data_IF_714979992972
#
_entry.id   IF_714979992972
#
_cell.length_a   1.000
_cell.length_b   1.000
_cell.length_c   1.000
_cell.angle_alpha   90.00
_cell.angle_beta   90.00
_cell.angle_gamma   90.00
#
_symmetry.space_group_name_H-M   'P 1'
#
loop_
_entity.id
_entity.type
_entity.pdbx_description
1 polymer ?
#
# COMPACT_ATOMS: atom_id res chain seq x y z
N UNK A 1 23.50 0.01 7.88
CA UNK A 1 22.23 -1.21 7.44
C UNK A 1 22.52 -1.46 5.90
N UNK A 2 23.43 -2.69 5.02
CA UNK A 2 24.21 -2.62 4.33
C UNK A 2 24.06 -4.40 4.32
N UNK A 3 23.21 -4.95 4.53
CA UNK A 3 23.08 -6.57 3.95
C UNK A 3 21.94 -7.05 2.88
N UNK A 4 21.05 -6.14 2.40
CA UNK A 4 20.37 -6.23 1.34
C UNK A 4 20.58 -5.36 0.21
N UNK A 5 21.47 -5.37 -1.06
CA UNK A 5 21.52 -4.57 -2.13
C UNK A 5 20.00 -4.24 -3.13
N UNK A 6 19.13 -4.13 -2.18
CA UNK A 6 17.47 -3.47 -2.63
C UNK A 6 17.75 -1.82 -3.07
N UNK A 7 16.88 -1.50 -4.39
CA UNK A 7 17.44 -0.01 -4.18
C UNK A 7 15.94 0.36 -3.38
N UNK A 8 16.03 1.42 -2.70
CA UNK A 8 14.91 2.23 -1.77
C UNK A 8 13.58 1.79 -2.05
N UNK A 9 13.26 2.37 -3.53
CA UNK A 9 12.19 2.02 -3.92
C UNK A 9 11.31 0.41 -3.90
N UNK A 10 12.04 0.15 -4.01
CA UNK A 10 11.76 -1.40 -4.15
C UNK A 10 11.68 -1.81 -2.80
N UNK A 11 12.70 -1.64 -1.40
CA UNK A 11 12.75 -2.03 -0.24
C UNK A 11 10.95 -1.42 -0.04
N UNK A 12 10.82 -0.25 -0.36
CA UNK A 12 9.96 0.36 0.47
C UNK A 12 8.34 -0.37 -0.51
N UNK A 13 8.04 -0.88 -1.56
CA UNK A 13 7.48 -1.51 -2.45
C UNK A 13 7.45 -2.91 -1.85
N UNK A 14 7.96 -3.64 -0.89
CA UNK A 14 8.65 -5.58 -0.48
C UNK A 14 7.67 -4.65 0.93
N UNK A 15 8.01 -3.81 1.48
CA UNK A 15 6.93 -3.53 2.95
C UNK A 15 5.52 -3.12 2.46
N UNK A 16 5.16 -2.70 1.60
CA UNK A 16 4.14 -2.40 1.00
C UNK A 16 3.03 -3.27 0.99
N UNK A 17 3.83 -4.65 -0.06
CA UNK A 17 3.40 -5.67 -0.46
C UNK A 17 3.09 -6.97 0.98
N UNK A 18 4.25 -6.66 1.50
CA UNK A 18 3.98 -7.55 3.29
C UNK A 18 3.02 -7.03 3.97
N UNK A 19 2.39 -5.64 4.02
CA UNK A 19 1.71 -4.99 4.86
C UNK A 19 0.25 -5.90 4.24
N UNK A 20 0.10 -5.52 3.09
CA UNK A 20 -1.04 -5.99 2.21
C UNK A 20 -1.32 -7.04 2.38
N UNK A 21 -0.18 -7.67 2.23
CA UNK A 21 -0.25 -9.52 3.13
C UNK A 21 -0.82 -10.01 4.34
N UNK A 22 -0.06 -9.22 5.26
CA UNK A 22 -0.56 -9.04 6.53
C UNK A 22 -2.02 -8.76 6.97
N UNK A 23 -2.87 -7.71 6.24
CA UNK A 23 -3.97 -7.77 5.81
C UNK A 23 -5.01 -8.32 5.72
N UNK A 24 -4.85 -9.76 5.15
CA UNK A 24 -5.40 -10.56 5.25
C UNK A 24 -5.68 -10.95 6.97
N UNK A 25 -5.18 -10.58 7.83
CA UNK A 25 -5.28 -10.92 9.30
C UNK A 25 -6.78 -10.36 9.92
N UNK A 26 -7.27 -8.90 9.70
CA UNK A 26 -8.02 -8.27 9.64
C UNK A 26 -9.40 -9.18 8.68
N UNK A 27 -9.10 -9.56 7.38
CA UNK A 27 -9.89 -9.84 6.73
C UNK A 27 -10.89 -11.19 7.59
N UNK A 28 -10.11 -11.75 8.62
CA UNK A 28 -10.35 -12.85 9.25
C UNK A 28 -11.16 -12.80 10.25
N UNK A 29 -11.25 -11.53 10.76
CA UNK A 29 -11.88 -10.82 12.32
C UNK A 29 -13.21 -12.11 12.06
N UNK A 30 -13.92 -11.68 11.07
CA UNK A 30 -15.32 -12.08 11.05
C UNK A 30 -15.52 -13.79 10.99
N UNK A 31 -14.36 -14.47 10.97
CA UNK A 31 -14.76 -15.79 11.08
C UNK A 31 -13.74 -16.43 12.66
N UNK A 32 -13.31 -15.58 13.08
CA UNK A 32 -13.00 -15.98 14.67
C UNK A 32 -14.09 -16.17 16.12
N UNK A 33 -13.89 -17.09 16.57
CA UNK A 33 -15.22 -17.37 17.66
C UNK A 33 -14.89 -16.42 19.21
N UNK A 34 -13.63 -16.04 19.43
CA UNK A 34 -13.15 -15.77 20.32
C UNK A 34 -12.34 -14.23 20.68
N UNK A 35 -13.20 -13.60 21.62
CA UNK A 35 -12.94 -12.22 21.35
C UNK A 35 -11.25 -11.51 21.61
N UNK A 36 -10.70 -12.45 22.28
CA UNK A 36 -9.21 -12.52 22.43
C UNK A 36 -8.48 -12.36 20.70
N UNK A 37 -8.99 -13.29 20.37
CA UNK A 37 -8.63 -13.53 18.51
C UNK A 37 -9.14 -12.47 17.60
N UNK A 38 -10.01 -11.94 17.94
CA UNK A 38 -10.59 -10.32 17.09
C UNK A 38 -9.62 -9.17 17.60
N UNK A 39 -9.27 -9.76 18.80
CA UNK A 39 -8.33 -8.67 19.19
C UNK A 39 -6.67 -8.52 18.70
N UNK A 40 -6.13 -9.04 18.97
CA UNK A 40 -5.17 -9.99 18.26
C UNK A 40 -4.52 -9.62 16.67
N UNK A 41 -5.79 -10.46 16.20
CA UNK A 41 -5.80 -9.61 14.48
C UNK A 41 -6.29 -8.13 14.26
N UNK A 42 -6.96 -7.33 15.27
CA UNK A 42 -7.06 -5.94 14.73
C UNK A 42 -5.92 -5.49 14.70
N UNK A 43 -4.76 -5.75 15.94
CA UNK A 43 -3.87 -5.68 16.51
C UNK A 43 -2.17 -5.30 15.26
N UNK A 44 -2.82 -6.41 14.29
CA UNK A 44 -1.90 -7.13 13.77
C UNK A 44 -2.65 -5.88 12.61
N UNK A 45 -3.82 -5.76 11.92
CA UNK A 45 -4.34 -5.28 11.09
C UNK A 45 -3.98 -3.49 11.11
N UNK A 46 -4.17 -3.11 12.94
CA UNK A 46 -3.42 -1.16 12.60
C UNK A 46 -2.10 -1.15 12.26
N UNK A 47 -1.64 -2.41 12.71
CA UNK A 47 0.00 -2.10 12.59
C UNK A 47 0.41 -2.28 10.71
N UNK A 48 -0.24 -3.38 10.10
CA UNK A 48 0.11 -3.61 8.86
C UNK A 48 -0.74 -1.97 7.84
N UNK A 49 -1.62 -1.61 8.50
CA UNK A 49 -1.96 -0.28 7.94
C UNK A 49 -1.90 0.49 7.84
N UNK A 50 -1.15 1.05 9.15
CA UNK A 50 0.33 2.11 9.28
C UNK A 50 1.66 1.86 8.75
N UNK A 51 1.85 0.62 8.52
CA UNK A 51 2.85 0.50 8.00
C UNK A 51 2.63 0.71 5.87
N UNK A 52 1.68 0.30 5.49
CA UNK A 52 1.57 0.92 4.48
C UNK A 52 1.22 2.13 4.12
N UNK A 53 0.17 2.96 5.19
CA UNK A 53 0.58 3.92 4.97
C UNK A 53 1.87 5.06 4.95
N UNK A 54 2.62 4.43 6.02
CA UNK A 54 3.95 5.01 6.03
C UNK A 54 4.70 4.96 4.52
N UNK A 55 4.85 3.47 4.54
CA UNK A 55 5.78 3.75 3.14
C UNK A 55 5.47 4.51 1.99
N UNK A 56 3.86 4.45 1.82
CA UNK A 56 3.02 4.71 -0.11
C UNK A 56 3.48 6.28 0.23
N UNK A 57 3.34 6.89 1.25
CA UNK A 57 3.73 8.25 1.64
C UNK A 57 5.30 8.84 1.33
N UNK A 58 5.78 7.96 2.31
CA UNK A 58 7.28 7.81 2.02
C UNK A 58 7.97 7.75 0.61
N UNK A 59 7.49 6.28 0.04
CA UNK A 59 7.02 6.34 -1.91
C UNK A 59 7.38 7.37 -2.53
N UNK A 60 6.00 8.00 -2.36
CA UNK A 60 5.95 9.42 -3.12
C UNK A 60 7.20 10.58 -3.17
N UNK A 61 7.70 10.13 -1.72
CA UNK A 61 8.65 11.68 -2.18
C UNK A 61 9.96 10.86 -3.13
N UNK A 62 9.89 10.05 -3.07
CA UNK A 62 11.14 9.11 -3.30
C UNK A 62 11.37 8.96 -5.10
N UNK A 63 9.82 8.91 -5.21
CA UNK A 63 9.31 8.85 -7.44
C UNK A 63 9.24 10.18 -7.80
N UNK A 64 8.60 10.98 -6.86
CA UNK A 64 8.51 12.68 -7.43
C UNK A 64 9.92 13.76 -7.26
N UNK A 65 10.07 14.16 -8.44
CA UNK A 65 11.02 15.44 -8.27
C UNK A 65 10.74 16.56 -7.06
N UNK A 66 11.57 16.98 -6.17
CA UNK A 66 11.12 17.82 -5.22
C UNK A 66 10.40 19.12 -5.08
N UNK A 67 9.95 19.59 -6.43
CA UNK A 67 9.27 20.35 -7.13
C UNK A 67 7.45 20.23 -7.04
N UNK A 68 7.86 18.85 -7.43
CA UNK A 68 6.28 18.21 -7.96
C UNK A 68 5.94 17.48 -6.13
N UNK A 69 6.66 16.95 -5.35
CA UNK A 69 6.40 16.48 -4.66
C UNK A 69 4.90 16.66 -3.56
N UNK A 70 4.65 18.10 -3.32
CA UNK A 70 3.53 18.61 -2.80
C UNK A 70 2.77 18.71 -3.41
N UNK A 71 2.35 18.45 -4.58
CA UNK A 71 1.13 18.57 -5.58
C UNK A 71 0.80 16.84 -5.80
N UNK A 72 1.94 16.32 -5.93
CA UNK A 72 1.54 14.52 -5.84
C UNK A 72 0.85 14.44 -4.24
N UNK A 73 1.53 14.51 -3.37
CA UNK A 73 1.20 14.00 -2.05
C UNK A 73 -0.24 14.77 -1.86
N UNK A 74 -0.73 16.08 -2.27
CA UNK A 74 -1.61 16.91 -2.00
C UNK A 74 -2.99 15.69 -2.65
N UNK A 75 -2.84 15.45 -4.07
CA UNK A 75 -3.51 14.48 -4.62
C UNK A 75 -4.04 13.42 -4.18
N UNK A 76 -2.85 12.58 -3.87
CA UNK A 76 -2.72 11.68 -3.01
C UNK A 76 -3.81 11.48 -2.08
N UNK A 77 -3.61 12.01 -0.68
CA UNK A 77 -4.23 12.86 0.04
C UNK A 77 -5.68 12.89 0.22
N UNK A 78 -6.09 13.63 -0.87
CA UNK A 78 -7.33 13.92 -1.73
C UNK A 78 -8.11 12.81 -1.90
N UNK A 79 -7.51 11.69 -2.67
CA UNK A 79 -8.19 10.87 -3.15
C UNK A 79 -7.94 10.20 -1.96
N UNK A 80 -7.50 9.68 -1.09
CA UNK A 80 -7.36 8.96 0.18
C UNK A 80 -8.61 9.36 1.42
N UNK A 81 -8.41 10.63 1.12
CA UNK A 81 -9.78 10.96 1.75
C UNK A 81 -11.50 10.88 1.40
N UNK A 82 -11.43 11.28 0.28
CA UNK A 82 -12.88 10.48 -0.61
C UNK A 82 -13.00 9.05 -0.61
N UNK A 83 -11.98 8.49 -0.72
CA UNK A 83 -11.88 6.62 -0.83
C UNK A 83 -12.51 6.58 0.76
N UNK A 84 -12.15 7.01 1.92
CA UNK A 84 -12.20 6.70 3.15
C UNK A 84 -13.68 7.17 3.55
N UNK A 85 -14.21 8.18 3.32
CA UNK A 85 -15.46 8.61 2.93
C UNK A 85 -16.10 7.92 2.65
N UNK A 86 -16.08 7.67 1.27
CA UNK A 86 -17.19 6.65 0.18
C UNK A 86 -17.34 5.44 1.35
N UNK A 87 -16.05 4.69 1.92
CA UNK A 87 -16.16 3.54 2.12
C UNK A 87 -17.18 3.59 3.39
N UNK A 88 -16.68 4.83 4.88
CA UNK A 88 -17.14 4.68 5.83
C UNK A 88 -18.73 4.76 5.65
N UNK A 89 -19.18 5.32 4.32
CA UNK A 89 -20.71 5.55 4.02
C UNK A 89 -21.09 4.50 3.73
N UNK A 90 -20.27 3.62 2.57
CA UNK A 90 -21.36 2.46 2.41
C UNK A 90 -21.23 1.03 3.81
N UNK A 91 -20.47 1.16 4.81
CA UNK A 91 -19.63 0.79 5.87
C UNK A 91 -20.71 1.21 6.91
N UNK A 92 -21.36 2.03 7.25
CA UNK A 92 -22.30 2.66 7.76
C UNK A 92 -23.69 2.13 6.99
N UNK A 93 -23.94 2.23 5.69
CA UNK A 93 -25.03 1.96 5.10
C UNK A 93 -25.35 0.38 5.27
N UNK A 94 -24.39 -0.42 5.25
CA UNK A 94 -24.91 -1.82 4.46
C UNK A 94 -24.41 -2.99 6.08
N UNK A 95 -24.07 -2.31 7.19
CA UNK A 95 -23.29 -2.66 8.47
C UNK A 95 -24.74 -3.90 9.00
N UNK A 96 -26.23 -2.83 9.29
CA UNK A 96 -27.22 -3.24 9.70
C UNK A 96 -27.77 -4.39 8.97
N UNK A 97 -27.75 -4.42 7.42
CA UNK A 97 -28.04 -5.14 6.62
C UNK A 97 -27.19 -6.70 6.67
N UNK A 98 -26.14 -6.53 6.21
CA UNK A 98 -25.24 -7.60 5.97
C UNK A 98 -23.99 -8.30 6.52
N UNK A 99 -24.02 -7.28 8.16
CA UNK A 99 -23.04 -7.42 9.20
C UNK A 99 -21.62 -6.45 8.89
N UNK A 100 -20.45 -7.12 9.58
CA UNK A 100 -19.27 -6.64 9.07
C UNK A 100 -18.11 -7.55 8.72
N UNK A 101 -18.40 -8.70 8.82
CA UNK A 101 -17.52 -10.01 8.09
C UNK A 101 -17.43 -9.47 6.50
N UNK A 102 -18.33 -8.99 5.61
CA UNK A 102 -18.19 -9.17 3.97
C UNK A 102 -17.37 -7.53 4.22
N UNK A 103 -17.33 -6.74 5.37
CA UNK A 103 -16.61 -5.65 4.97
C UNK A 103 -15.23 -6.22 5.48
N UNK A 104 -14.93 -6.91 6.62
CA UNK A 104 -13.53 -6.79 6.79
C UNK A 104 -12.64 -7.86 5.52
N UNK A 105 -13.62 -9.13 4.78
CA UNK A 105 -13.46 -9.34 3.46
C UNK A 105 -13.00 -8.40 2.11
N UNK A 106 -13.63 -7.60 2.22
CA UNK A 106 -13.88 -6.13 0.86
C UNK A 106 -12.01 -4.93 1.21
N UNK A 107 -11.86 -5.21 2.98
CA UNK A 107 -10.80 -4.35 3.33
C UNK A 107 -9.47 -5.12 2.50
N UNK A 108 -9.33 -6.76 3.17
CA UNK A 108 -8.12 -7.00 2.64
C UNK A 108 -8.20 -7.18 1.13
N UNK A 109 -9.19 -7.20 0.22
CA UNK A 109 -9.29 -7.25 -1.17
C UNK A 109 -8.76 -5.94 -1.30
N UNK A 110 -8.84 -5.01 -0.80
CA UNK A 110 -8.48 -3.79 -1.11
C UNK A 110 -7.42 -3.15 -0.66
N UNK A 111 -6.81 -3.78 -0.16
CA UNK A 111 -5.14 -3.25 0.02
C UNK A 111 -4.46 -4.25 -0.73
N UNK A 112 -4.58 -5.78 -1.22
CA UNK A 112 -4.20 -6.24 -2.14
C UNK A 112 -4.44 -6.17 -3.53
N UNK A 113 -5.21 -5.15 -4.05
CA UNK A 113 -5.60 -4.67 -4.68
C UNK A 113 -4.65 -3.88 -5.12
N UNK A 114 -4.73 -2.93 -3.67
CA UNK A 114 -3.59 -1.28 -3.86
C UNK A 114 -2.18 -1.77 -4.23
N UNK A 115 -1.80 -2.70 -3.17
CA UNK A 115 -0.36 -3.71 -3.62
C UNK A 115 0.07 -4.39 -5.19
N UNK A 116 -1.32 -4.38 -5.77
CA UNK A 116 -1.21 -5.15 -7.36
C UNK A 116 -0.94 -3.93 -8.15
N UNK A 117 -1.50 -3.10 -7.74
CA UNK A 117 -1.42 -1.85 -8.75
C UNK A 117 -0.33 -0.98 -8.06
N UNK A 118 0.48 -1.20 -7.51
CA UNK A 118 1.40 -0.35 -6.88
C UNK A 118 2.36 -1.39 -7.38
N UNK A 119 2.67 -2.29 -7.70
CA UNK A 119 3.86 -2.81 -8.20
C UNK A 119 3.79 -3.00 -9.72
N UNK A 120 2.48 -2.99 -10.35
CA UNK A 120 2.42 -3.00 -11.54
C UNK A 120 2.87 -1.38 -12.06
N UNK A 121 2.79 -0.08 -11.44
CA UNK A 121 3.03 0.93 -11.97
C UNK A 121 4.55 1.28 -11.62
N UNK A 122 5.01 0.70 -10.29
CA UNK A 122 6.37 1.20 -10.27
C UNK A 122 7.58 -0.26 -11.28
N UNK A 123 7.12 -0.73 -11.71
CA UNK A 123 7.77 -1.51 -12.70
C UNK A 123 8.21 -1.09 -13.71
N UNK A 124 6.85 0.16 -14.55
CA UNK A 124 7.38 1.24 -15.58
C UNK A 124 8.66 2.14 -15.15
N UNK A 125 8.27 2.77 -14.13
CA UNK A 125 9.73 3.28 -13.23
C UNK A 125 10.85 2.69 -13.53
N UNK A 126 11.16 1.89 -12.85
CA UNK A 126 12.61 1.05 -12.55
C UNK A 126 12.65 0.57 -14.13
N UNK A 127 12.17 0.68 -15.11
CA UNK A 127 12.55 -0.30 -16.17
C UNK A 127 13.15 1.03 -16.90
N UNK A 128 12.08 2.39 -17.10
CA UNK A 128 13.53 3.14 -17.74
C UNK A 128 14.52 3.59 -16.77
N UNK A 129 14.80 3.94 -15.68
CA UNK A 129 16.07 4.08 -14.88
C UNK A 129 17.29 2.48 -15.35
N UNK A 130 16.55 1.50 -15.47
CA UNK A 130 17.34 0.29 -16.06
C UNK A 130 18.09 0.86 -17.88
N UNK A 131 16.83 1.17 -18.60
CA UNK A 131 17.25 1.49 -19.87
C UNK A 131 18.28 2.81 -20.15
N UNK A 132 18.37 3.68 -19.27
CA UNK A 132 18.92 5.25 -19.19
C UNK A 132 20.45 5.09 -18.39
N UNK A 133 20.01 4.21 -17.84
CA UNK A 133 21.89 3.37 -17.54
C UNK A 133 22.42 2.64 -18.38
N UNK A 134 22.11 1.79 -19.44
CA UNK A 134 22.78 1.02 -20.20
C UNK A 134 23.04 2.13 -21.31
N UNK A 135 21.79 3.38 -22.20
CA UNK A 135 22.39 4.33 -22.72
C UNK A 135 23.49 5.04 -22.25
N UNK A 136 23.73 5.50 -21.21
CA UNK A 136 24.77 6.21 -20.43
C UNK A 136 26.29 5.31 -19.90
N UNK A 137 25.53 4.24 -20.20
CA UNK A 137 26.93 3.03 -20.04
C UNK A 137 27.75 2.60 -22.04
N UNK A 138 26.82 3.04 -22.38
CA UNK A 138 27.66 2.57 -24.47
C UNK A 138 27.78 4.28 -24.65
N UNK A 139 27.30 5.27 -23.75
CA UNK A 139 27.77 6.58 -24.73
C UNK A 139 29.00 6.71 -23.74
N UNK A 140 29.27 6.56 -22.72
CA UNK A 140 30.48 6.64 -22.25
C UNK A 140 31.61 5.60 -22.85
N UNK A 141 31.46 4.52 -23.96
CA UNK A 141 32.82 3.42 -24.25
C UNK A 141 32.95 3.86 -25.74
N UNK A 142 31.84 5.24 -26.76
CA UNK A 142 32.67 5.48 -27.44
C UNK A 142 33.20 6.41 -27.16
#
# INVERSE_FOLDING_TARGET
MKRLRVPLIWSRIVGVVLGAFMMIGPACIGLVASPYEAIALFCVGGFAHQMISALVNTLAADVFEPGEVGTAAGFAGMAAWIGGLGFSLMVGALADKIGYTPLFGALGAFDLIGATLLVILMRGVSRDARLQRVENGAGSAA
#
